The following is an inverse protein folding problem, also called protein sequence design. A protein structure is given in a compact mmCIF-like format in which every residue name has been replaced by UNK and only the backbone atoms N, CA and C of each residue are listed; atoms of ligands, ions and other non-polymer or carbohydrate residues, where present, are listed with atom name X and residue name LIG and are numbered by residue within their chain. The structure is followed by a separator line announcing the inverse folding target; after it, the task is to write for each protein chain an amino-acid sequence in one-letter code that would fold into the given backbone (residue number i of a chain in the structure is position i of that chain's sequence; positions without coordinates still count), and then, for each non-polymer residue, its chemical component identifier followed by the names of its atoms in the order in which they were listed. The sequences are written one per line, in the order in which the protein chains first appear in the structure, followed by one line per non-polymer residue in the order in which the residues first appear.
data_IF_099491337988
#
_entry.id   IF_099491337988
#
_cell.length_a   1.000
_cell.length_b   1.000
_cell.length_c   1.000
_cell.angle_alpha   90.00
_cell.angle_beta   90.00
_cell.angle_gamma   90.00
#
_symmetry.space_group_name_H-M   'P 1'
#
loop_
_entity.id
_entity.type
_entity.pdbx_description
1 polymer ?
#
# COMPACT_ATOMS: atom_id res chain seq x y z
N UNK A 1 27.27 -13.50 32.82
CA UNK A 1 25.74 -13.11 33.03
C UNK A 1 25.12 -12.70 31.38
N UNK A 2 24.11 -13.57 31.05
CA UNK A 2 23.33 -13.79 29.78
C UNK A 2 23.19 -12.24 29.38
N UNK A 3 23.44 -11.69 28.44
CA UNK A 3 22.90 -10.47 28.07
C UNK A 3 21.21 -10.39 27.84
N UNK A 4 20.56 -9.41 28.72
CA UNK A 4 19.07 -9.43 28.63
C UNK A 4 18.97 -8.86 27.15
N UNK A 5 19.58 -7.87 26.79
CA UNK A 5 19.46 -7.05 25.37
C UNK A 5 19.56 -8.29 24.12
N UNK A 6 20.64 -9.53 24.19
CA UNK A 6 21.09 -9.82 22.87
C UNK A 6 19.49 -11.03 22.70
N UNK A 7 19.54 -11.37 24.12
CA UNK A 7 18.13 -12.23 24.34
C UNK A 7 16.97 -11.78 23.85
N UNK A 8 16.54 -10.34 23.78
CA UNK A 8 15.26 -9.99 23.37
C UNK A 8 15.42 -9.21 21.44
N UNK A 9 17.06 -9.52 21.30
CA UNK A 9 17.00 -8.99 20.03
C UNK A 9 16.89 -10.49 18.98
N UNK A 10 17.08 -11.40 19.56
CA UNK A 10 17.15 -12.45 19.09
C UNK A 10 15.84 -12.94 18.70
N UNK A 11 14.93 -12.93 19.95
CA UNK A 11 13.51 -13.03 19.82
C UNK A 11 12.69 -12.17 19.74
N UNK A 12 12.80 -11.11 19.17
CA UNK A 12 12.21 -10.64 18.40
C UNK A 12 12.28 -10.21 16.51
N UNK A 13 13.67 -10.69 16.65
CA UNK A 13 14.24 -10.26 15.20
C UNK A 13 13.67 -11.31 14.56
N UNK A 14 14.59 -12.58 15.51
CA UNK A 14 14.39 -14.08 14.63
C UNK A 14 12.98 -14.88 14.57
N UNK A 15 12.72 -15.04 16.41
CA UNK A 15 11.99 -15.92 16.56
C UNK A 15 10.49 -15.65 16.21
N UNK A 16 10.21 -14.33 16.12
CA UNK A 16 9.13 -13.67 15.47
C UNK A 16 8.71 -13.26 14.57
N UNK A 17 9.80 -13.72 13.18
CA UNK A 17 10.02 -12.98 12.15
C UNK A 17 8.97 -14.09 11.53
N UNK A 18 8.01 -15.37 11.43
CA UNK A 18 7.00 -15.52 10.78
C UNK A 18 5.36 -14.74 11.12
N UNK A 19 5.66 -14.61 12.84
CA UNK A 19 4.47 -13.46 13.21
C UNK A 19 4.29 -12.21 12.12
N UNK A 20 5.75 -11.34 12.38
CA UNK A 20 5.86 -10.00 11.06
C UNK A 20 5.60 -10.20 10.27
N UNK A 21 5.83 -11.60 9.42
CA UNK A 21 5.49 -11.05 8.05
C UNK A 21 4.05 -11.81 8.14
N UNK A 22 3.10 -12.33 8.52
CA UNK A 22 1.95 -12.53 8.49
C UNK A 22 0.81 -11.31 8.25
N UNK A 23 1.44 -10.39 9.88
CA UNK A 23 1.57 -9.08 10.11
C UNK A 23 1.35 -7.95 9.51
N UNK A 24 2.41 -8.57 8.62
CA UNK A 24 2.64 -7.44 7.32
C UNK A 24 2.45 -7.17 5.84
N UNK A 25 1.49 -8.44 6.04
CA UNK A 25 0.91 -9.08 4.96
C UNK A 25 -0.56 -8.40 4.88
N UNK A 26 -0.75 -8.94 6.31
CA UNK A 26 -2.55 -7.87 6.83
C UNK A 26 -2.38 -6.71 6.98
N UNK A 27 -1.42 -5.68 7.16
CA UNK A 27 -0.83 -4.89 7.09
C UNK A 27 -1.54 -3.91 5.75
N UNK A 28 -0.29 -4.46 4.89
CA UNK A 28 -0.62 -4.06 3.30
C UNK A 28 -1.77 -4.03 2.74
N UNK A 29 -2.69 -5.48 3.03
CA UNK A 29 -4.04 -5.56 2.42
C UNK A 29 -4.77 -4.27 3.11
N UNK A 30 -5.06 -3.97 4.66
CA UNK A 30 -5.42 -2.90 5.57
C UNK A 30 -5.45 -1.56 4.31
N UNK A 31 -3.92 -1.42 4.47
CA UNK A 31 -3.38 -0.04 3.80
C UNK A 31 -4.27 0.13 2.48
N UNK A 32 -3.97 -0.57 1.25
CA UNK A 32 -4.70 -0.63 -0.08
C UNK A 32 -5.98 -0.61 0.26
N UNK A 33 -6.77 -1.01 1.57
CA UNK A 33 -8.30 -0.75 1.39
C UNK A 33 -8.69 0.28 1.79
N UNK A 34 -7.67 1.13 2.70
CA UNK A 34 -7.61 2.63 3.35
C UNK A 34 -7.62 3.53 2.46
N UNK A 35 -6.85 3.20 1.09
CA UNK A 35 -6.07 4.14 -0.23
C UNK A 35 -7.23 4.26 -1.10
N UNK A 36 -8.11 3.07 -1.12
CA UNK A 36 -9.21 3.02 -2.18
C UNK A 36 -10.65 4.42 -0.98
N UNK A 37 -10.68 4.01 0.16
CA UNK A 37 -11.52 4.77 0.65
C UNK A 37 -10.98 6.15 0.78
N UNK A 38 -10.40 6.84 0.72
CA UNK A 38 -9.53 7.92 0.39
C UNK A 38 -9.89 8.50 -0.94
N UNK A 39 -9.71 7.36 -2.05
CA UNK A 39 -10.44 7.81 -3.11
C UNK A 39 -11.53 8.13 -3.23
N UNK A 40 -11.91 7.18 -2.76
CA UNK A 40 -13.88 7.56 -2.27
C UNK A 40 -14.48 8.88 -2.09
N UNK A 41 -13.57 9.17 -0.71
CA UNK A 41 -13.75 10.37 -0.31
C UNK A 41 -13.51 11.24 -0.88
N UNK A 42 -12.40 11.73 -1.63
CA UNK A 42 -12.09 12.26 -2.61
C UNK A 42 -13.10 12.79 -3.65
N UNK A 43 -13.97 11.41 -4.14
CA UNK A 43 -14.64 11.80 -4.80
C UNK A 43 -16.12 12.34 -4.47
N UNK A 44 -16.40 11.99 -3.36
CA UNK A 44 -17.57 12.60 -2.84
C UNK A 44 -17.33 14.31 -2.52
N UNK A 45 -16.42 14.84 -2.14
CA UNK A 45 -15.66 16.03 -2.63
C UNK A 45 -15.96 16.78 -3.82
N UNK A 46 -16.14 15.91 -4.73
CA UNK A 46 -16.06 16.51 -6.16
C UNK A 46 -15.00 16.51 -7.47
N UNK A 47 -13.89 15.92 -6.13
CA UNK A 47 -12.22 16.19 -6.57
C UNK A 47 -11.53 15.24 -7.31
N UNK A 48 -12.38 14.32 -8.10
CA UNK A 48 -11.78 13.39 -8.42
C UNK A 48 -10.80 13.66 -9.88
N UNK A 49 -11.49 14.28 -10.48
CA UNK A 49 -10.65 14.90 -11.58
C UNK A 49 -9.45 15.44 -11.52
N UNK A 50 -9.26 16.44 -10.25
CA UNK A 50 -7.57 16.59 -10.14
C UNK A 50 -7.26 15.75 -9.38
N UNK A 51 -7.75 14.80 -8.45
CA UNK A 51 -7.09 13.70 -8.22
C UNK A 51 -6.00 12.94 -9.51
N UNK A 52 -7.40 12.86 -9.86
CA UNK A 52 -6.63 12.14 -10.81
C UNK A 52 -5.21 12.30 -11.91
N UNK A 53 -5.53 13.80 -12.27
CA UNK A 53 -4.53 14.16 -13.08
C UNK A 53 -3.04 14.29 -11.84
N UNK A 54 -3.42 14.58 -10.52
CA UNK A 54 -2.47 14.78 -9.58
C UNK A 54 -1.73 13.72 -9.88
N UNK A 55 -2.30 12.15 -9.81
CA UNK A 55 -1.74 10.97 -9.74
C UNK A 55 -0.63 10.81 -10.56
N UNK A 56 -1.62 11.08 -11.67
CA UNK A 56 -0.85 10.88 -13.19
C UNK A 56 0.40 11.81 -12.88
N UNK A 57 0.17 13.12 -12.82
CA UNK A 57 1.76 13.76 -12.72
C UNK A 57 2.96 13.24 -11.96
N UNK A 58 2.28 12.53 -10.11
CA UNK A 58 3.24 12.24 -9.43
C UNK A 58 3.67 11.17 -10.12
N UNK A 59 3.25 9.90 -10.75
CA UNK A 59 3.61 9.13 -11.05
C UNK A 59 4.55 9.23 -12.33
N UNK A 60 4.31 10.26 -13.31
CA UNK A 60 5.33 11.09 -14.73
C UNK A 60 6.62 11.16 -13.51
N UNK A 61 6.39 12.37 -12.35
CA UNK A 61 7.75 12.58 -11.59
C UNK A 61 8.64 11.90 -11.31
N UNK A 62 7.91 10.77 -10.21
CA UNK A 62 9.00 9.61 -10.27
C UNK A 62 9.15 8.48 -10.75
N UNK A 63 8.87 8.53 -12.41
CA UNK A 63 8.76 7.86 -13.49
C UNK A 63 8.35 6.31 -12.91
N UNK A 64 7.63 6.02 -12.34
CA UNK A 64 6.38 5.21 -12.17
C UNK A 64 6.10 4.40 -13.04
N UNK A 65 6.68 3.01 -13.58
CA UNK A 65 6.06 2.18 -13.99
C UNK A 65 4.67 1.66 -14.06
N UNK A 66 3.88 2.20 -14.62
CA UNK A 66 2.52 1.82 -14.60
C UNK A 66 1.68 0.52 -14.43
N UNK A 67 2.40 -0.60 -14.80
CA UNK A 67 1.94 -1.75 -14.70
C UNK A 67 2.56 -2.76 -14.30
N UNK A 68 2.16 -3.68 -13.13
CA UNK A 68 2.84 -4.79 -12.19
C UNK A 68 1.91 -5.81 -12.36
N UNK A 69 3.05 -6.76 -11.57
CA UNK A 69 2.38 -7.66 -11.29
C UNK A 69 1.39 -8.06 -10.30
N UNK A 70 0.36 -8.86 -10.39
CA UNK A 70 -0.85 -8.67 -9.69
C UNK A 70 -0.30 -9.61 -8.34
N UNK A 71 0.43 -10.34 -8.66
CA UNK A 71 1.08 -11.14 -7.21
C UNK A 71 2.11 -10.41 -6.48
N UNK A 72 2.91 -10.05 -7.20
CA UNK A 72 4.22 -8.65 -6.22
C UNK A 72 3.50 -7.61 -6.12
N UNK A 73 2.23 -6.95 -6.45
CA UNK A 73 1.55 -5.87 -6.22
C UNK A 73 0.92 -5.86 -4.98
N UNK A 74 0.09 -7.18 -4.82
CA UNK A 74 -0.51 -7.71 -3.75
C UNK A 74 0.48 -8.31 -2.15
N UNK A 75 1.74 -8.26 -2.57
CA UNK A 75 2.77 -8.71 -1.20
C UNK A 75 3.75 -7.28 -1.09
N UNK A 76 3.67 -6.61 -2.08
CA UNK A 76 5.12 -5.59 -1.76
C UNK A 76 4.67 -4.18 -1.91
N UNK A 77 3.92 -4.39 -2.55
CA UNK A 77 2.52 -2.50 -2.39
C UNK A 77 1.80 -2.68 -1.23
N UNK A 78 2.32 -1.25 -0.35
CA UNK A 78 1.43 -0.75 0.49
C UNK A 78 0.06 0.11 -0.59
N UNK A 79 0.51 0.81 -1.34
CA UNK A 79 -0.57 1.43 -2.34
C UNK A 79 -0.96 0.57 -3.13
N UNK A 80 -1.95 0.58 -3.78
CA UNK A 80 -2.50 0.06 -4.89
C UNK A 80 -2.04 0.34 -6.38
N UNK A 81 -1.80 -0.21 -7.53
CA UNK A 81 -1.49 0.39 -8.36
C UNK A 81 -1.98 1.67 -9.16
N UNK A 82 -1.32 2.44 -9.95
CA UNK A 82 -1.82 3.62 -10.52
C UNK A 82 -3.20 3.31 -11.31
N UNK A 83 -3.03 2.01 -12.30
CA UNK A 83 -4.26 1.66 -13.08
C UNK A 83 -5.60 1.13 -12.30
N UNK A 84 -5.44 0.60 -11.02
CA UNK A 84 -6.79 0.35 -10.02
C UNK A 84 -7.45 1.54 -9.57
N UNK A 85 -6.55 2.09 -9.22
CA UNK A 85 -7.16 3.52 -8.60
C UNK A 85 -7.81 4.25 -9.98
N UNK A 86 -7.12 4.53 -10.85
CA UNK A 86 -8.24 5.23 -12.20
C UNK A 86 -8.99 4.22 -12.13
N UNK A 87 -9.10 3.07 -12.59
CA UNK A 87 -10.09 2.57 -12.58
C UNK A 87 -11.54 2.50 -11.21
N UNK A 88 -11.19 2.20 -9.94
CA UNK A 88 -12.25 2.98 -9.25
C UNK A 88 -12.63 3.85 -8.98
N UNK A 89 -12.13 5.18 -9.09
CA UNK A 89 -12.75 6.39 -9.68
C UNK A 89 -13.43 6.76 -10.68
N UNK A 90 -13.50 6.11 -12.13
CA UNK A 90 -14.01 5.51 -13.30
C UNK A 90 -15.81 4.57 -12.97
N UNK A 91 -15.18 3.55 -12.16
CA UNK A 91 -16.75 2.77 -11.79
C UNK A 91 -17.48 3.07 -10.99
N UNK A 92 -17.44 4.04 -10.04
CA UNK A 92 -18.82 4.56 -9.54
C UNK A 92 -18.78 5.92 -10.51
N UNK A 93 -20.17 5.08 -11.52
CA UNK A 93 -20.97 6.14 -11.77
C UNK A 93 -22.43 5.96 -10.84
#
# INVERSE_FOLDING_TARGET
TEPALIGMMITFQYIFMPYNEVLGFIMIIWSRHCEFQADFFAKQLKRATELKSALIKLNKDNLGFPVTDWLYSTFNYSHPPLLERLKAMEKVE
#
